data_IF_407684618411
#
_entry.id   IF_407684618411
#
_cell.length_a   1.000
_cell.length_b   1.000
_cell.length_c   1.000
_cell.angle_alpha   90.00
_cell.angle_beta   90.00
_cell.angle_gamma   90.00
#
_symmetry.space_group_name_H-M   'P 1'
#
loop_
_entity.id
_entity.type
_entity.pdbx_description
1 polymer ?
#
# COMPACT_ATOMS: atom_id res chain seq x y z
N UNK A 1 11.15 -5.22 -10.94
CA UNK A 1 11.28 -4.74 -12.32
C UNK A 1 11.85 -3.29 -12.79
N UNK A 2 12.45 -2.84 -12.19
CA UNK A 2 12.79 -1.39 -12.41
C UNK A 2 12.29 -0.53 -13.74
N UNK A 3 11.59 -0.26 -14.35
CA UNK A 3 11.39 0.45 -15.30
C UNK A 3 12.80 1.71 -15.93
N UNK A 4 13.97 0.95 -16.50
CA UNK A 4 15.16 1.68 -16.91
C UNK A 4 14.71 2.50 -18.56
N UNK A 5 13.48 2.60 -18.88
CA UNK A 5 13.18 2.74 -20.45
C UNK A 5 13.24 4.49 -20.15
N UNK A 6 13.36 4.88 -21.24
CA UNK A 6 14.13 6.57 -21.26
C UNK A 6 12.55 6.45 -22.25
N UNK A 7 11.95 7.47 -21.17
CA UNK A 7 10.73 8.42 -21.78
C UNK A 7 10.62 8.87 -23.09
N UNK A 8 9.65 8.14 -24.17
CA UNK A 8 10.03 9.22 -25.33
C UNK A 8 8.31 10.04 -25.66
N UNK A 9 8.28 11.11 -25.98
CA UNK A 9 7.31 12.04 -26.46
C UNK A 9 6.56 11.67 -27.60
N UNK A 10 5.57 11.11 -27.28
CA UNK A 10 4.44 10.43 -28.20
C UNK A 10 4.07 11.50 -29.30
N UNK A 11 4.43 12.98 -29.33
CA UNK A 11 4.71 14.26 -30.04
C UNK A 11 5.33 14.81 -30.63
N UNK A 12 6.56 14.32 -30.54
CA UNK A 12 7.79 15.04 -30.93
C UNK A 12 8.96 14.14 -30.86
N UNK A 13 8.77 12.47 -30.78
CA UNK A 13 9.39 11.59 -30.81
C UNK A 13 10.46 11.71 -29.78
N UNK A 14 11.45 12.82 -29.18
CA UNK A 14 12.56 13.07 -28.21
C UNK A 14 12.24 12.35 -27.01
N UNK A 15 13.42 12.00 -26.38
CA UNK A 15 13.90 11.19 -25.23
C UNK A 15 13.33 12.42 -24.47
N UNK A 16 13.38 11.61 -22.96
CA UNK A 16 13.66 13.14 -21.65
C UNK A 16 12.43 13.27 -21.30
N UNK A 17 11.16 13.38 -22.08
CA UNK A 17 10.09 13.89 -21.76
C UNK A 17 8.67 13.39 -22.30
N UNK A 18 7.58 13.31 -21.41
CA UNK A 18 6.67 12.90 -22.19
C UNK A 18 5.61 14.09 -22.84
N UNK A 19 4.54 13.64 -23.43
CA UNK A 19 3.52 14.61 -24.09
C UNK A 19 3.00 15.63 -22.93
N UNK A 20 2.64 15.40 -21.94
CA UNK A 20 2.24 16.21 -20.96
C UNK A 20 3.09 17.65 -21.05
N UNK A 21 4.77 17.64 -20.69
CA UNK A 21 5.73 18.16 -20.51
C UNK A 21 6.19 19.00 -21.71
N UNK A 22 5.93 18.01 -23.18
CA UNK A 22 6.50 18.41 -24.35
C UNK A 22 6.86 20.11 -24.40
N UNK A 23 8.10 20.95 -24.34
CA UNK A 23 8.22 22.28 -24.98
C UNK A 23 7.13 22.24 -26.46
N UNK A 24 7.48 21.73 -27.44
CA UNK A 24 7.12 21.69 -28.50
C UNK A 24 5.18 21.92 -28.46
N UNK A 25 4.63 21.32 -27.68
CA UNK A 25 3.32 21.35 -27.52
C UNK A 25 3.31 23.17 -26.89
N UNK A 26 3.74 23.00 -25.62
CA UNK A 26 3.62 24.43 -24.82
C UNK A 26 3.94 25.45 -26.17
N UNK A 27 5.05 25.61 -26.79
CA UNK A 27 5.04 26.73 -27.76
C UNK A 27 3.87 26.84 -28.99
N UNK A 28 3.31 25.57 -29.08
CA UNK A 28 1.98 25.46 -30.29
C UNK A 28 1.05 26.57 -29.74
N UNK A 29 0.83 25.88 -28.00
CA UNK A 29 0.10 26.65 -27.41
C UNK A 29 -0.10 28.16 -27.63
N UNK A 30 1.23 28.90 -27.49
CA UNK A 30 1.29 29.80 -27.39
C UNK A 30 1.58 30.75 -28.38
N UNK A 31 1.67 29.92 -29.98
CA UNK A 31 1.61 30.82 -31.10
C UNK A 31 -0.18 30.93 -31.56
N UNK A 32 -0.68 29.53 -31.36
CA UNK A 32 -2.36 29.29 -31.60
C UNK A 32 -2.97 30.60 -30.86
N UNK A 33 -2.90 30.63 -29.82
CA UNK A 33 -3.23 32.33 -28.87
C UNK A 33 -3.18 33.30 -29.54
N UNK A 34 -1.64 33.71 -29.72
CA UNK A 34 -0.98 34.93 -30.86
C UNK A 34 -1.97 34.85 -31.74
N UNK A 35 -2.15 33.91 -32.36
CA UNK A 35 -2.33 33.85 -34.14
C UNK A 35 -4.60 34.40 -33.81
N UNK A 36 -4.77 33.59 -32.74
CA UNK A 36 -6.01 33.41 -32.35
C UNK A 36 -6.32 35.72 -32.17
N UNK A 37 -5.60 35.62 -31.59
CA UNK A 37 -5.61 37.15 -30.53
C UNK A 37 -5.98 38.15 -32.19
N UNK A 38 -4.83 37.64 -32.85
CA UNK A 38 -4.59 38.53 -34.10
C UNK A 38 -5.93 38.61 -35.36
N UNK A 39 -6.71 37.30 -35.19
CA UNK A 39 -7.68 37.01 -36.09
C UNK A 39 -8.98 37.78 -35.35
N UNK A 40 -9.10 37.80 -34.26
CA UNK A 40 -9.73 38.40 -33.39
C UNK A 40 -9.80 39.93 -33.64
N UNK A 41 -9.03 40.83 -33.43
CA UNK A 41 -8.69 41.94 -33.57
C UNK A 41 -9.36 42.13 -35.29
N UNK A 42 -8.86 41.57 -36.09
CA UNK A 42 -9.61 41.86 -37.74
C UNK A 42 -10.96 41.78 -37.65
N UNK A 43 -11.79 40.08 -37.10
CA UNK A 43 -12.78 40.82 -36.92
C UNK A 43 -13.85 41.53 -35.67
N UNK A 44 -13.23 42.09 -35.25
CA UNK A 44 -13.50 43.05 -34.41
C UNK A 44 -13.24 44.35 -35.34
N UNK A 45 -12.52 44.38 -36.48
CA UNK A 45 -12.49 45.90 -37.44
C UNK A 45 -13.37 45.48 -38.57
N UNK A 46 -14.35 44.14 -38.79
CA UNK A 46 -14.58 44.16 -39.77
C UNK A 46 -16.15 43.90 -39.31
N UNK A 47 -16.86 44.04 -37.87
CA UNK A 47 -17.63 43.46 -37.26
C UNK A 47 -18.29 42.16 -37.61
N UNK A 48 -17.53 41.20 -37.63
CA UNK A 48 -17.85 39.67 -37.67
C UNK A 48 -18.10 39.09 -36.57
N UNK A 49 -19.82 39.42 -36.42
CA UNK A 49 -19.78 38.94 -34.68
C UNK A 49 -19.63 37.65 -34.68
N UNK A 50 -19.90 36.27 -35.84
CA UNK A 50 -19.85 34.73 -35.06
C UNK A 50 -17.86 34.60 -35.25
N UNK A 51 -17.11 35.22 -36.00
CA UNK A 51 -15.96 35.18 -36.17
C UNK A 51 -15.27 35.52 -35.06
N UNK A 52 -15.91 36.85 -33.82
CA UNK A 52 -15.72 36.90 -32.90
C UNK A 52 -15.64 36.16 -31.61
N UNK A 53 -17.24 35.21 -31.48
CA UNK A 53 -17.56 34.43 -30.62
C UNK A 53 -16.48 33.33 -30.57
N UNK A 54 -16.29 32.96 -31.92
CA UNK A 54 -15.37 31.46 -32.39
C UNK A 54 -13.84 31.94 -31.88
N UNK A 55 -12.94 33.00 -31.83
CA UNK A 55 -11.96 33.11 -31.83
C UNK A 55 -11.63 33.26 -30.35
N UNK A 56 -12.91 34.13 -29.54
CA UNK A 56 -12.79 34.38 -27.96
C UNK A 56 -12.58 33.31 -27.73
N UNK A 57 -13.50 31.75 -27.99
CA UNK A 57 -13.18 30.71 -27.02
C UNK A 57 -12.14 29.86 -27.63
N UNK A 58 -11.64 30.05 -28.89
CA UNK A 58 -10.51 29.40 -29.19
C UNK A 58 -8.80 29.93 -28.41
N UNK A 59 -8.94 31.55 -28.57
CA UNK A 59 -7.85 32.22 -27.40
C UNK A 59 -7.74 32.11 -25.88
N UNK A 60 -9.28 31.40 -25.54
CA UNK A 60 -9.10 31.63 -24.00
C UNK A 60 -8.69 29.83 -23.79
N UNK A 61 -8.83 29.34 -24.48
CA UNK A 61 -9.28 28.01 -24.70
C UNK A 61 -7.18 27.21 -24.60
N UNK A 62 -6.78 27.99 -25.25
CA UNK A 62 -5.15 27.93 -25.54
C UNK A 62 -4.38 28.73 -24.81
N UNK A 63 -4.68 29.75 -24.25
CA UNK A 63 -4.39 30.27 -22.70
C UNK A 63 -3.91 29.83 -21.55
N UNK A 64 -5.41 29.08 -21.92
CA UNK A 64 -5.08 27.94 -20.05
C UNK A 64 -4.69 26.88 -20.39
N UNK A 65 -4.49 26.49 -21.78
CA UNK A 65 -3.53 25.12 -21.89
C UNK A 65 -2.10 25.24 -21.61
N UNK A 66 -2.01 26.76 -22.63
CA UNK A 66 -0.16 27.57 -22.17
C UNK A 66 -0.26 27.36 -20.38
N UNK A 67 -1.57 28.13 -19.73
CA UNK A 67 -0.20 28.50 -18.72
C UNK A 67 -1.02 27.40 -17.45
N UNK A 68 -1.48 26.01 -18.13
CA UNK A 68 -1.68 25.24 -16.85
C UNK A 68 -0.26 24.33 -17.00
N UNK A 69 0.65 24.04 -18.22
CA UNK A 69 1.81 24.11 -18.93
C UNK A 69 3.11 24.92 -18.07
N UNK A 70 2.80 26.46 -18.37
CA UNK A 70 4.37 26.75 -17.70
C UNK A 70 4.04 27.58 -16.74
N UNK A 71 2.69 28.01 -15.86
CA UNK A 71 2.22 28.94 -15.43
C UNK A 71 2.47 30.19 -15.75
N UNK A 72 3.11 30.91 -16.59
CA UNK A 72 3.19 32.04 -17.22
C UNK A 72 1.87 32.69 -17.82
N UNK A 73 1.74 33.80 -18.04
CA UNK A 73 1.09 34.68 -18.76
C UNK A 73 1.73 34.98 -20.02
N UNK A 74 0.43 34.04 -21.15
CA UNK A 74 1.74 34.17 -22.94
C UNK A 74 1.82 35.75 -23.25
N UNK A 75 0.77 36.78 -22.90
CA UNK A 75 1.08 38.16 -23.65
C UNK A 75 2.41 38.85 -22.39
N UNK A 76 2.55 38.55 -20.88
CA UNK A 76 3.58 39.39 -20.42
C UNK A 76 4.33 38.52 -20.05
N UNK A 77 4.68 37.42 -20.07
CA UNK A 77 5.65 36.07 -19.67
C UNK A 77 5.82 36.27 -17.99
N UNK A 78 4.67 36.66 -17.49
CA UNK A 78 4.72 36.95 -15.66
C UNK A 78 4.30 35.57 -15.30
N UNK A 79 4.44 35.40 -13.59
CA UNK A 79 3.91 34.16 -13.30
C UNK A 79 2.66 34.63 -12.73
N UNK A 80 1.68 33.37 -13.01
CA UNK A 80 0.59 33.73 -12.73
C UNK A 80 0.47 33.43 -11.13
N UNK A 81 -0.28 34.29 -10.16
CA UNK A 81 -0.30 33.92 -8.91
C UNK A 81 -1.46 33.19 -8.61
N UNK A 82 -1.16 31.84 -9.13
CA UNK A 82 -2.47 30.29 -8.96
C UNK A 82 -2.45 30.12 -6.91
N UNK A 83 -2.16 30.56 -6.37
CA UNK A 83 -1.62 30.32 -4.93
C UNK A 83 -3.07 30.66 -4.38
N UNK A 84 -3.85 31.49 -4.70
CA UNK A 84 -5.01 31.86 -4.11
C UNK A 84 -6.13 30.99 -4.23
N UNK A 85 -6.20 30.45 -5.69
CA UNK A 85 -7.43 29.72 -5.87
C UNK A 85 -6.85 28.50 -5.73
N UNK A 86 -5.86 28.16 -4.78
CA UNK A 86 -5.53 26.40 -4.46
C UNK A 86 -5.85 26.41 -3.32
N UNK A 87 -5.50 27.63 -2.55
CA UNK A 87 -5.98 27.74 -1.17
C UNK A 87 -7.28 27.42 -0.62
N UNK A 88 -8.26 28.43 -1.55
CA UNK A 88 -9.36 28.30 -1.04
C UNK A 88 -10.04 27.12 -1.72
N UNK A 89 -10.16 26.46 -2.81
CA UNK A 89 -10.42 25.19 -3.14
C UNK A 89 -9.90 23.95 -1.99
N UNK A 90 -8.62 24.05 -1.38
CA UNK A 90 -8.05 23.10 -0.44
C UNK A 90 -9.25 23.20 1.10
N UNK A 91 -9.85 24.56 1.29
CA UNK A 91 -10.57 24.73 2.43
C UNK A 91 -11.87 23.82 2.65
N UNK A 92 -12.35 23.57 0.96
CA UNK A 92 -13.53 23.03 0.93
C UNK A 92 -13.68 21.22 0.76
N UNK A 93 -12.27 20.88 0.50
CA UNK A 93 -11.70 19.50 0.11
C UNK A 93 -11.85 18.70 1.88
N UNK A 94 -12.72 18.16 1.43
CA UNK A 94 -13.01 17.14 2.63
C UNK A 94 -11.80 15.81 2.52
N UNK A 95 -11.73 15.68 4.00
CA UNK A 95 -10.69 14.70 3.50
C UNK A 95 -11.29 13.02 4.00
N UNK A 96 -10.56 12.09 2.94
CA UNK A 96 -11.04 10.94 2.94
C UNK A 96 -11.01 10.03 3.79
N UNK A 97 -10.74 10.36 5.03
CA UNK A 97 -9.84 9.49 5.92
C UNK A 97 -10.39 9.75 7.35
N UNK A 98 -10.53 10.88 7.56
CA UNK A 98 -10.82 11.76 8.96
C UNK A 98 -12.08 12.18 8.64
N UNK A 99 -13.04 12.70 7.71
CA UNK A 99 -14.09 13.88 7.64
C UNK A 99 -13.90 14.93 7.02
N UNK A 100 -12.56 15.65 8.08
CA UNK A 100 -12.54 16.84 8.21
C UNK A 100 -12.32 17.73 7.02
N UNK A 101 -13.13 18.84 7.04
CA UNK A 101 -12.62 19.86 5.62
C UNK A 101 -11.16 20.37 5.95
N UNK A 102 -10.97 21.23 4.74
CA UNK A 102 -9.56 21.52 4.24
C UNK A 102 -8.05 21.05 4.39
N UNK A 103 -8.15 19.88 4.15
CA UNK A 103 -6.73 19.19 4.00
C UNK A 103 -7.43 17.56 3.41
N UNK A 104 -6.33 17.03 2.57
CA UNK A 104 -6.18 15.98 2.24
C UNK A 104 -5.38 14.87 2.99
N UNK A 105 -6.17 13.59 2.83
CA UNK A 105 -5.30 12.56 3.42
C UNK A 105 -3.85 12.08 3.59
N UNK A 106 -2.76 12.75 2.72
CA UNK A 106 -1.57 12.82 2.56
C UNK A 106 -1.42 13.67 3.40
N UNK A 107 -1.90 14.52 4.14
CA UNK A 107 -1.59 15.62 4.82
C UNK A 107 -2.23 15.59 6.49
N UNK A 108 -3.10 14.29 6.53
CA UNK A 108 -3.95 14.10 7.56
C UNK A 108 -2.84 13.85 8.69
N UNK A 109 -3.33 14.44 9.72
CA UNK A 109 -2.83 14.26 11.25
C UNK A 109 -2.86 13.16 11.52
N UNK A 110 -4.41 12.84 11.63
CA UNK A 110 -5.13 11.29 12.27
C UNK A 110 -4.81 10.46 11.62
N UNK A 111 -4.66 10.27 9.83
CA UNK A 111 -3.48 9.01 9.21
C UNK A 111 -2.14 8.99 9.72
N UNK A 112 -1.27 9.74 10.09
CA UNK A 112 -0.07 9.80 10.42
C UNK A 112 0.31 8.99 11.94
N UNK A 113 -0.65 9.72 12.99
CA UNK A 113 -0.69 9.12 14.39
C UNK A 113 -1.19 7.42 14.30
N UNK A 114 -2.42 7.77 13.59
CA UNK A 114 -2.75 6.49 13.50
C UNK A 114 -1.50 4.99 12.51
N UNK A 115 -1.03 5.38 12.04
CA UNK A 115 0.37 4.71 11.46
C UNK A 115 1.43 5.25 12.56
N UNK A 116 1.64 5.77 13.05
CA UNK A 116 3.01 5.22 14.39
C UNK A 116 2.33 4.29 15.16
N UNK A 117 0.75 4.29 15.65
CA UNK A 117 0.04 3.35 16.65
C UNK A 117 0.42 2.03 15.77
N UNK A 118 -0.06 2.09 14.80
CA UNK A 118 0.22 0.74 13.89
C UNK A 118 1.43 0.12 14.15
N UNK A 119 2.67 1.05 13.85
CA UNK A 119 3.84 0.16 13.76
C UNK A 119 4.39 -0.03 14.58
N UNK A 120 4.25 0.86 15.88
CA UNK A 120 4.15 -0.35 17.61
C UNK A 120 3.52 -1.52 17.51
N UNK A 121 2.36 -1.84 17.32
CA UNK A 121 1.71 -2.57 17.41
C UNK A 121 2.62 -4.00 16.45
N UNK A 122 2.58 -3.69 15.27
CA UNK A 122 3.01 -4.21 14.34
C UNK A 122 4.22 -5.11 15.00
N UNK A 123 5.24 -4.16 15.34
CA UNK A 123 6.54 -4.42 16.01
C UNK A 123 6.32 -5.36 17.14
N UNK A 124 5.32 -5.01 18.47
CA UNK A 124 4.79 -5.86 19.22
C UNK A 124 4.68 -7.31 19.07
N UNK A 125 3.68 -7.59 17.95
CA UNK A 125 2.87 -8.57 17.93
C UNK A 125 3.98 -9.73 16.80
N UNK A 126 5.21 -8.97 16.56
CA UNK A 126 5.91 -9.65 15.46
C UNK A 126 7.09 -9.68 16.30
N UNK A 127 7.53 -9.20 17.66
CA UNK A 127 8.33 -9.64 18.48
C UNK A 127 7.96 -10.57 19.72
N UNK A 128 7.02 -11.08 19.61
CA UNK A 128 5.61 -12.20 20.28
C UNK A 128 6.03 -13.49 19.55
N UNK A 129 5.50 -13.43 18.15
CA UNK A 129 5.69 -13.91 17.71
C UNK A 129 7.08 -14.76 17.08
N UNK A 130 7.94 -13.96 16.99
CA UNK A 130 9.57 -14.12 16.40
C UNK A 130 9.66 -15.19 18.18
N UNK A 131 9.64 -14.79 19.00
CA UNK A 131 9.98 -15.79 20.45
C UNK A 131 9.27 -16.59 20.73
N UNK A 132 7.87 -16.75 20.35
CA UNK A 132 7.22 -17.76 20.33
C UNK A 132 7.87 -18.80 18.99
N UNK A 133 7.88 -18.85 18.16
CA UNK A 133 8.82 -19.30 17.09
C UNK A 133 10.18 -19.98 17.62
N UNK A 134 11.21 -18.87 17.86
CA UNK A 134 12.48 -19.72 18.71
C UNK A 134 12.27 -20.17 19.96
N UNK A 135 11.07 -20.58 20.63
CA UNK A 135 11.22 -21.11 22.01
C UNK A 135 10.36 -22.83 21.46
N UNK A 136 9.77 -23.06 20.44
CA UNK A 136 9.30 -23.92 19.85
C UNK A 136 10.28 -24.30 18.96
N UNK A 137 11.90 -23.93 18.92
CA UNK A 137 13.16 -24.69 17.85
C UNK A 137 12.52 -25.10 16.41
N UNK A 138 11.01 -24.98 16.49
CA UNK A 138 11.08 -25.21 15.10
C UNK A 138 11.56 -24.34 13.52
N UNK A 139 12.35 -24.06 12.79
CA UNK A 139 12.18 -23.26 11.60
C UNK A 139 12.62 -23.70 10.36
N UNK A 140 12.56 -23.16 9.29
CA UNK A 140 12.83 -23.24 8.06
C UNK A 140 14.27 -24.29 7.74
N UNK A 141 13.82 -25.88 7.30
CA UNK A 141 14.30 -26.81 7.36
C UNK A 141 14.24 -28.08 8.11
N UNK A 142 13.08 -27.34 9.22
CA UNK A 142 12.78 -28.44 10.30
C UNK A 142 12.12 -29.40 9.55
N UNK A 143 12.16 -31.30 10.42
CA UNK A 143 11.17 -31.60 9.69
C UNK A 143 10.08 -31.96 10.68
N UNK A 144 9.15 -31.89 10.88
CA UNK A 144 8.04 -31.99 11.84
C UNK A 144 6.71 -33.54 11.27
N UNK A 145 6.36 -33.75 12.43
CA UNK A 145 5.10 -34.63 12.19
C UNK A 145 4.11 -33.66 12.88
N UNK A 146 2.90 -33.87 12.20
CA UNK A 146 1.63 -33.83 12.35
C UNK A 146 0.64 -34.66 12.09
N UNK A 147 -0.67 -35.02 12.61
CA UNK A 147 -1.87 -35.59 11.90
C UNK A 147 -2.64 -34.70 11.03
N UNK A 148 -2.90 -35.42 9.85
CA UNK A 148 -3.68 -35.28 8.46
C UNK A 148 -4.44 -35.96 8.22
N UNK A 149 -5.86 -35.66 7.62
CA UNK A 149 -6.94 -36.38 7.41
C UNK A 149 -6.70 -36.66 5.81
N UNK A 150 -6.87 -38.25 4.91
CA UNK A 150 -6.72 -38.43 3.93
C UNK A 150 -6.90 -40.33 3.67
N UNK A 151 -6.10 -40.57 2.79
CA UNK A 151 -6.40 -41.57 2.50
C UNK A 151 -4.17 -42.42 2.88
N UNK A 152 -4.74 -43.44 3.76
CA UNK A 152 -3.06 -44.09 4.10
C UNK A 152 -2.59 -45.14 2.39
N UNK A 153 -1.96 -45.49 2.71
CA UNK A 153 -1.46 -46.77 2.08
C UNK A 153 -1.58 -47.34 1.95
N UNK A 154 -2.97 -48.37 2.40
CA UNK A 154 -4.07 -49.15 2.45
C UNK A 154 -5.08 -48.61 1.44
N UNK A 155 -5.32 -47.58 1.37
CA UNK A 155 -6.37 -46.38 0.68
C UNK A 155 -7.67 -46.48 1.88
N UNK A 156 -7.40 -46.21 3.06
CA UNK A 156 -8.27 -46.50 3.64
C UNK A 156 -8.18 -44.99 4.02
N UNK A 157 -9.70 -44.41 3.96
CA UNK A 157 -9.58 -42.79 4.68
C UNK A 157 -9.83 -42.78 6.81
N UNK A 158 -9.04 -41.91 6.76
CA UNK A 158 -8.74 -41.70 8.36
C UNK A 158 -7.65 -40.39 8.72
N UNK A 159 -7.28 -40.41 10.00
CA UNK A 159 -6.27 -39.40 10.53
C UNK A 159 -5.06 -40.48 10.48
N UNK A 160 -3.75 -39.45 10.02
CA UNK A 160 -2.33 -40.55 10.05
C UNK A 160 -1.64 -39.40 10.21
N UNK A 161 -0.42 -39.67 11.32
CA UNK A 161 1.03 -38.83 11.20
C UNK A 161 1.83 -38.48 9.92
N UNK A 162 1.57 -37.56 9.68
CA UNK A 162 2.70 -37.25 8.19
C UNK A 162 4.10 -36.29 8.81
N UNK A 163 5.07 -37.02 8.59
CA UNK A 163 6.07 -36.26 8.27
C UNK A 163 6.36 -35.11 7.17
N UNK A 164 6.88 -33.89 7.35
CA UNK A 164 6.51 -32.95 6.83
C UNK A 164 8.02 -31.90 6.91
N UNK A 165 8.23 -31.58 5.88
CA UNK A 165 9.62 -30.17 5.99
C UNK A 165 8.97 -29.07 5.75
N UNK A 166 9.16 -27.83 6.67
CA UNK A 166 9.32 -26.70 6.83
C UNK A 166 9.95 -26.18 5.77
N UNK A 167 9.14 -25.15 4.25
CA UNK A 167 10.46 -24.89 3.35
C UNK A 167 10.15 -23.32 3.94
N UNK A 168 8.99 -22.18 4.46
CA UNK A 168 9.30 -21.41 4.59
C UNK A 168 8.84 -20.79 5.30
N UNK A 169 8.87 -19.79 6.06
CA UNK A 169 7.72 -18.81 6.47
C UNK A 169 7.16 -17.10 5.91
N UNK A 170 5.84 -17.34 6.25
CA UNK A 170 5.26 -16.03 5.34
C UNK A 170 5.24 -14.94 6.50
N UNK A 171 6.70 -14.70 6.38
CA UNK A 171 6.58 -13.37 7.35
C UNK A 171 6.16 -11.57 6.69
N UNK A 172 6.17 -11.54 6.01
CA UNK A 172 5.24 -10.44 5.68
C UNK A 172 3.86 -10.25 5.53
N UNK A 173 2.66 -11.38 5.60
CA UNK A 173 1.79 -11.70 6.22
C UNK A 173 1.01 -11.59 7.42
N UNK A 174 2.43 -10.72 8.54
CA UNK A 174 2.27 -10.60 9.66
C UNK A 174 2.26 -9.32 10.32
N UNK A 175 1.28 -8.82 11.08
CA UNK A 175 1.06 -7.37 11.18
C UNK A 175 0.14 -7.11 12.26
N UNK A 176 0.07 -5.47 12.89
CA UNK A 176 -0.90 -5.42 13.78
C UNK A 176 -2.23 -6.04 13.36
N UNK A 177 -2.92 -6.42 11.77
CA UNK A 177 -4.14 -6.71 12.00
C UNK A 177 -4.17 -8.62 11.79
N UNK A 178 -3.31 -8.63 10.96
CA UNK A 178 -2.66 -10.39 10.60
C UNK A 178 -1.54 -11.06 11.50
N UNK A 179 -2.02 -11.57 12.57
CA UNK A 179 -1.32 -12.17 13.73
C UNK A 179 -1.26 -13.89 13.33
N UNK A 180 -1.28 -14.33 12.66
CA UNK A 180 -1.28 -15.58 11.76
C UNK A 180 -0.05 -15.57 11.35
N UNK A 181 1.03 -16.44 11.53
CA UNK A 181 2.27 -16.46 10.68
C UNK A 181 2.18 -17.81 9.72
N UNK A 182 2.06 -17.37 8.33
CA UNK A 182 1.92 -18.47 7.95
C UNK A 182 3.38 -19.55 7.59
N UNK A 183 3.04 -20.88 7.71
CA UNK A 183 3.99 -21.85 7.39
C UNK A 183 3.96 -22.36 6.24
N UNK A 184 4.80 -22.61 5.33
CA UNK A 184 4.70 -23.42 4.05
C UNK A 184 5.19 -24.64 4.17
N UNK A 185 5.22 -25.76 4.03
CA UNK A 185 5.73 -27.32 4.12
C UNK A 185 5.48 -27.64 3.21
N UNK A 186 6.19 -29.26 3.44
CA UNK A 186 5.79 -29.98 2.01
C UNK A 186 5.96 -31.44 2.70
N UNK A 187 5.10 -32.28 2.23
CA UNK A 187 5.49 -33.82 2.68
C UNK A 187 6.65 -34.44 2.28
N UNK A 188 7.55 -35.31 3.27
CA UNK A 188 8.70 -35.59 2.90
C UNK A 188 8.86 -37.00 1.51
N UNK A 189 7.53 -37.40 1.58
CA UNK A 189 7.79 -37.82 0.41
C UNK A 189 7.85 -37.03 -1.24
N UNK A 190 7.42 -35.85 -1.11
CA UNK A 190 7.62 -34.81 -2.05
C UNK A 190 8.89 -33.83 -2.22
N UNK A 191 9.28 -33.58 -1.25
CA UNK A 191 10.41 -33.00 -0.86
C UNK A 191 11.56 -32.46 -2.06
N UNK A 192 11.40 -33.44 -3.39
CA UNK A 192 11.80 -32.91 -4.16
C UNK A 192 11.48 -31.76 -5.10
N UNK A 193 9.67 -31.84 -5.23
CA UNK A 193 8.92 -31.37 -5.15
C UNK A 193 8.53 -29.80 -4.57
N UNK A 194 9.73 -29.45 -3.65
CA UNK A 194 9.46 -28.10 -2.51
C UNK A 194 9.13 -27.03 -3.67
N UNK A 195 9.31 -27.12 -5.08
CA UNK A 195 9.23 -25.70 -5.82
C UNK A 195 8.30 -25.83 -6.82
N UNK A 196 7.14 -27.08 -6.29
CA UNK A 196 6.07 -26.48 -7.60
C UNK A 196 5.16 -26.54 -6.02
N UNK A 197 4.11 -25.08 -6.59
CA UNK A 197 3.25 -24.67 -5.68
C UNK A 197 2.14 -25.99 -5.34
N UNK A 198 1.77 -27.12 -6.08
CA UNK A 198 1.02 -27.61 -5.78
C UNK A 198 1.05 -28.97 -5.24
N UNK A 199 2.38 -29.15 -4.46
CA UNK A 199 2.59 -29.71 -3.69
C UNK A 199 3.20 -29.06 -2.85
N UNK A 200 3.26 -27.55 -2.17
CA UNK A 200 3.67 -26.92 -1.16
C UNK A 200 2.27 -26.37 -0.08
N UNK A 201 1.74 -27.16 0.93
CA UNK A 201 0.74 -26.96 1.68
C UNK A 201 0.88 -25.81 2.84
N UNK A 202 0.13 -24.83 3.20
CA UNK A 202 0.55 -23.90 4.08
C UNK A 202 -0.51 -23.76 5.31
N UNK A 203 -0.22 -23.44 7.04
CA UNK A 203 -0.53 -23.69 7.68
C UNK A 203 -0.60 -22.90 8.36
N UNK A 204 -1.27 -21.84 9.49
CA UNK A 204 -0.93 -21.02 10.70
C UNK A 204 0.51 -21.80 11.76
N UNK A 205 0.97 -21.24 11.75
CA UNK A 205 2.21 -21.60 13.09
C UNK A 205 1.35 -21.74 14.55
N UNK A 206 0.68 -20.75 15.25
CA UNK A 206 -0.46 -21.45 16.71
C UNK A 206 -0.49 -23.36 15.84
N UNK A 207 -1.25 -23.07 15.15
CA UNK A 207 -2.74 -24.26 14.61
C UNK A 207 -1.57 -25.37 14.21
N UNK A 208 0.00 -25.28 13.75
CA UNK A 208 0.46 -26.18 13.32
C UNK A 208 1.23 -27.08 14.73
N UNK A 209 1.18 -25.86 15.76
CA UNK A 209 1.84 -26.02 17.11
C UNK A 209 0.80 -27.14 18.00
N UNK A 210 0.13 -26.52 18.04
CA UNK A 210 -1.92 -27.35 18.51
C UNK A 210 -1.31 -28.69 17.88
N UNK A 211 -1.58 -29.00 16.72
CA UNK A 211 -1.86 -30.14 16.09
C UNK A 211 -0.29 -31.45 16.91
N UNK A 212 0.85 -30.19 16.71
CA UNK A 212 2.16 -31.10 16.95
C UNK A 212 1.65 -31.56 18.40
N UNK A 213 0.75 -30.95 19.40
CA UNK A 213 0.65 -31.54 20.85
C UNK A 213 -0.02 -32.39 20.84
N UNK A 214 -1.13 -33.14 19.84
CA UNK A 214 -2.00 -34.40 19.66
C UNK A 214 -1.26 -35.39 19.14
N UNK A 215 -0.02 -35.37 18.40
CA UNK A 215 0.94 -36.42 18.16
C UNK A 215 1.13 -37.55 19.03
N UNK A 216 1.39 -38.77 19.22
CA UNK A 216 2.10 -39.79 19.68
C UNK A 216 3.06 -39.74 20.24
N UNK A 217 3.13 -40.05 21.79
CA UNK A 217 4.33 -39.87 22.44
C UNK A 217 5.77 -40.23 21.67
N UNK A 218 5.37 -41.55 21.05
CA UNK A 218 6.16 -42.17 19.87
C UNK A 218 6.45 -42.24 18.70
N UNK A 219 5.68 -40.47 18.57
CA UNK A 219 5.99 -39.96 17.48
C UNK A 219 7.87 -39.34 17.33
N UNK A 220 8.62 -39.44 15.97
CA UNK A 220 9.67 -38.72 15.74
C UNK A 220 9.57 -37.24 16.50
N UNK A 221 10.33 -36.51 17.32
CA UNK A 221 10.29 -35.33 17.99
C UNK A 221 10.37 -34.40 16.83
N UNK A 222 10.33 -33.04 16.44
CA UNK A 222 10.73 -32.26 15.42
C UNK A 222 11.90 -32.31 15.71
N UNK A 223 12.76 -32.14 14.08
CA UNK A 223 14.14 -31.75 14.18
C UNK A 223 13.86 -30.11 14.42
N UNK A 224 15.11 -29.92 15.01
CA UNK A 224 15.30 -28.12 15.54
C UNK A 224 16.22 -27.66 15.07
N UNK A 225 16.76 -28.30 13.93
CA UNK A 225 17.66 -28.51 13.10
C UNK A 225 17.48 -26.79 12.20
N UNK A 226 16.20 -26.38 12.14
CA UNK A 226 16.02 -25.29 11.20
C UNK A 226 15.90 -23.72 11.41
N UNK A 227 15.93 -22.66 10.28
CA UNK A 227 16.87 -21.29 10.97
C UNK A 227 15.32 -20.45 10.92
N UNK A 228 15.32 -19.53 11.83
CA UNK A 228 14.12 -18.91 12.75
C UNK A 228 15.15 -17.58 12.28
N UNK A 229 15.19 -17.13 11.29
CA UNK A 229 15.95 -15.27 10.83
C UNK A 229 14.52 -14.53 9.98
N UNK A 230 13.82 -13.58 10.51
CA UNK A 230 13.05 -12.88 9.53
C UNK A 230 13.74 -12.05 8.84
N UNK A 231 13.53 -11.71 7.77
CA UNK A 231 14.01 -10.61 6.75
C UNK A 231 14.93 -9.52 7.44
N UNK A 232 15.37 -8.58 6.69
CA UNK A 232 16.24 -7.73 7.37
C UNK A 232 15.46 -6.31 7.62
N UNK A 233 15.00 -5.87 9.00
CA UNK A 233 13.95 -4.33 9.28
C UNK A 233 12.46 -5.05 9.63
N UNK A 234 12.20 -6.61 9.46
CA UNK A 234 10.96 -6.92 9.60
C UNK A 234 10.41 -6.57 10.69
N UNK A 235 11.51 -6.46 12.17
CA UNK A 235 10.66 -6.11 13.35
C UNK A 235 10.39 -5.05 13.07
N UNK A 236 10.96 -3.90 12.96
CA UNK A 236 10.55 -2.47 12.87
C UNK A 236 9.69 -2.20 11.42
N UNK A 237 9.13 -3.06 11.21
CA UNK A 237 7.70 -2.77 10.13
C UNK A 237 7.80 -2.57 9.19
N UNK A 238 8.88 -2.35 8.70
CA UNK A 238 9.23 -1.86 7.30
C UNK A 238 8.98 -2.94 6.18
N UNK A 239 8.17 -4.54 6.25
CA UNK A 239 8.14 -5.22 5.45
C UNK A 239 6.53 -5.84 5.42
N UNK A 240 5.41 -4.88 6.36
CA UNK A 240 3.97 -5.08 6.13
C UNK A 240 3.74 -4.81 4.76
N UNK A 241 2.64 -5.82 3.98
CA UNK A 241 1.90 -5.33 3.00
C UNK A 241 1.18 -3.88 3.02
N UNK A 242 1.30 -3.44 2.16
CA UNK A 242 1.14 -1.90 1.51
C UNK A 242 -0.45 -1.78 1.62
N UNK A 243 -1.00 -3.40 1.83
CA UNK A 243 -2.56 -3.69 2.21
C UNK A 243 -3.33 -3.66 3.77
N UNK A 244 -2.03 -3.49 4.31
CA UNK A 244 -2.42 -3.97 6.00
C UNK A 244 -2.92 -3.05 6.73
N UNK A 245 -2.03 -1.73 6.40
CA UNK A 245 -2.77 -0.54 6.81
C UNK A 245 -3.52 0.05 6.12
N UNK A 246 -5.15 0.25 6.46
CA UNK A 246 -5.93 0.65 5.55
C UNK A 246 -5.99 1.96 5.04
N UNK A 247 -5.17 2.18 3.91
CA UNK A 247 -5.09 3.60 3.15
C UNK A 247 -6.37 3.62 2.52
N UNK A 248 -7.33 3.10 2.40
CA UNK A 248 -8.44 3.34 1.93
C UNK A 248 -9.63 3.20 2.80
N UNK A 249 -10.30 4.15 3.62
CA UNK A 249 -10.56 4.06 4.30
C UNK A 249 -12.23 4.63 3.25
N UNK A 250 -13.66 4.15 3.48
CA UNK A 250 -14.34 3.98 2.56
C UNK A 250 -15.32 5.47 3.04
N UNK A 251 -15.28 6.45 2.22
CA UNK A 251 -16.03 7.42 2.66
C UNK A 251 -17.17 7.60 3.28
N UNK A 252 -17.58 6.27 3.22
CA UNK A 252 -18.89 6.08 4.43
C UNK A 252 -18.72 5.94 5.54
N UNK A 253 -17.59 4.88 6.02
CA UNK A 253 -17.26 4.55 7.13
C UNK A 253 -16.57 5.70 7.79
N UNK A 254 -17.41 6.20 8.78
CA UNK A 254 -17.53 7.18 9.81
C UNK A 254 -16.31 6.75 11.11
N UNK A 255 -16.44 5.14 10.98
CA UNK A 255 -15.31 4.43 11.91
C UNK A 255 -14.05 3.71 11.40
N UNK A 256 -13.08 3.98 12.24
CA UNK A 256 -11.63 4.27 11.87
C UNK A 256 -11.56 2.21 11.52
N UNK A 257 -11.14 2.59 10.37
CA UNK A 257 -11.07 0.66 10.10
C UNK A 257 -10.01 -0.12 11.03
N UNK A 258 -9.39 0.22 11.91
CA UNK A 258 -8.28 -0.42 12.31
C UNK A 258 -8.91 -0.71 13.63
N UNK A 259 -9.84 0.19 14.46
CA UNK A 259 -10.41 0.65 16.16
C UNK A 259 -10.77 -0.98 16.45
N UNK A 260 -11.28 -1.22 15.42
CA UNK A 260 -12.11 -3.06 16.34
C UNK A 260 -11.12 -4.26 16.03
N UNK A 261 -10.00 -3.79 15.20
CA UNK A 261 -8.77 -5.70 15.45
C UNK A 261 -8.20 -5.06 16.68
N UNK A 262 -7.60 -4.39 17.40
CA UNK A 262 -7.06 -4.32 18.52
C UNK A 262 -7.68 -3.98 19.59
N UNK A 263 -6.65 -5.13 21.03
CA UNK A 263 -7.44 -5.33 22.14
C UNK A 263 -7.30 -3.66 22.82
N UNK A 264 -8.14 -3.38 23.47
CA UNK A 264 -8.62 -1.96 23.83
C UNK A 264 -7.47 -1.40 24.74
N UNK A 265 -6.81 -2.66 25.52
CA UNK A 265 -6.06 -1.91 26.55
C UNK A 265 -4.38 -1.92 25.81
N UNK A 266 -4.15 -2.59 25.06
CA UNK A 266 -2.75 -2.75 24.81
C UNK A 266 -2.85 -1.43 23.69
N UNK A 267 -3.78 -0.88 23.39
CA UNK A 267 -3.76 0.30 22.40
C UNK A 267 -3.75 1.33 22.96
N UNK A 268 -4.41 1.96 24.02
CA UNK A 268 -4.82 2.82 25.53
C UNK A 268 -2.70 2.81 25.42
N UNK A 269 -2.27 1.93 26.26
CA UNK A 269 -0.82 1.92 26.58
C UNK A 269 0.13 2.36 25.21
N UNK A 270 -0.10 1.86 23.59
CA UNK A 270 0.41 2.63 22.96
C UNK A 270 0.09 3.76 22.59
N UNK A 271 -1.21 4.18 22.39
CA UNK A 271 -1.51 5.93 22.47
C UNK A 271 -0.11 6.79 23.80
N UNK A 272 -0.53 6.24 24.80
CA UNK A 272 -0.08 6.95 26.08
C UNK A 272 1.64 6.72 25.64
N UNK A 273 2.09 5.91 25.17
CA UNK A 273 3.29 5.91 24.87
C UNK A 273 4.16 7.28 24.14
N UNK A 274 3.00 7.05 22.99
CA UNK A 274 3.27 7.87 21.63
C UNK A 274 2.86 9.56 21.87
N UNK A 275 2.18 9.74 22.91
CA UNK A 275 1.65 11.22 23.73
C UNK A 275 0.24 11.86 22.63
N UNK A 276 -0.23 10.66 21.90
CA UNK A 276 -1.13 10.74 20.93
C UNK A 276 -2.48 11.10 21.37
N UNK A 277 -2.89 11.09 22.74
CA UNK A 277 -4.29 11.31 23.85
C UNK A 277 -4.72 12.11 22.90
N UNK A 278 -4.81 13.38 22.89
CA UNK A 278 -5.75 14.11 21.92
C UNK A 278 -5.61 13.85 20.72
N UNK A 279 -5.59 12.83 20.11
CA UNK A 279 -6.14 12.36 18.78
C UNK A 279 -7.21 10.98 18.98
N UNK A 280 -7.29 10.44 19.80
CA UNK A 280 -7.96 9.96 20.74
C UNK A 280 -8.73 10.34 22.09
N UNK A 281 -9.59 11.11 21.97
CA UNK A 281 -9.84 11.60 23.10
C UNK A 281 -11.31 10.87 24.40
N UNK A 282 -11.70 9.26 23.50
CA UNK A 282 -12.39 8.01 23.89
C UNK A 282 -11.36 6.94 24.62
N UNK A 283 -10.01 7.32 24.03
CA UNK A 283 -9.01 6.11 24.71
C UNK A 283 -8.69 6.41 25.92
N UNK A 284 -8.64 7.63 27.03
CA UNK A 284 -8.87 7.91 27.62
C UNK A 284 -9.76 7.09 28.79
N UNK A 285 -11.11 6.72 28.62
CA UNK A 285 -11.67 6.10 29.54
C UNK A 285 -11.61 4.84 29.14
#
# INVERSE_FOLDING_TARGET
MSWSGTVHCSHCYKQGHNRRSCPKITELHKKRYIDYKRCLEKCEANHDTSGIEMYKAHMVSDRDKYVKRTGLDPDTGEKIKRKKAKAERMKNVQCGYCGTLGHTRRVCETVKADYQVYLVETKRVRTNLLEAVRESGIGVGSMVTFPDRGYNTDGKWGTYTKLSYITTYQWDSVDAHARGLGVSYVNHKNIHRMHDPYHVESIYFDSMLDRMKEVPEDAPAPSLAGSVNPPDGWLDGGRSRKAAFPTTGNRHDKERPYEYRWPSDSKKEVITSLGLQDHYPNAAE
#
